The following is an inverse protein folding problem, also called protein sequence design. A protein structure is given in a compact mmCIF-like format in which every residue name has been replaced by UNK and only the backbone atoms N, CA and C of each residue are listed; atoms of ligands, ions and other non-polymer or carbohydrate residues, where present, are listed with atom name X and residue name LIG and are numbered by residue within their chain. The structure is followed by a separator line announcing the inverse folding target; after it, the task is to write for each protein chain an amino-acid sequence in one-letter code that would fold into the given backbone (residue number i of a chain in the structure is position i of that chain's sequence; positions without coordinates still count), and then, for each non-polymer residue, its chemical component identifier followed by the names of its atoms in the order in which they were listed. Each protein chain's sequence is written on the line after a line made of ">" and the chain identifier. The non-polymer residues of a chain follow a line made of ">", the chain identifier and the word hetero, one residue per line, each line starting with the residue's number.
data_IF_464323216304
#
_entry.id   IF_464323216304
#
_cell.length_a   1.000
_cell.length_b   1.000
_cell.length_c   1.000
_cell.angle_alpha   90.00
_cell.angle_beta   90.00
_cell.angle_gamma   90.00
#
_symmetry.space_group_name_H-M   'P 1'
#
loop_
_entity.id
_entity.type
_entity.pdbx_description
1 polymer ?
#
# COMPACT_ATOMS: atom_id res chain seq x y z
N UNK A 1 21.26 -6.51 -1.71
CA UNK A 1 21.62 -8.02 -1.02
C UNK A 1 22.84 -7.33 -0.31
N UNK A 2 22.72 -8.62 0.62
CA UNK A 2 24.03 -8.65 1.59
C UNK A 2 23.83 -6.89 2.45
N UNK A 3 23.03 -5.98 2.55
CA UNK A 3 23.11 -4.93 3.32
C UNK A 3 23.64 -3.50 2.04
N UNK A 4 23.84 -4.32 1.26
CA UNK A 4 24.16 -3.29 0.10
C UNK A 4 22.84 -2.88 -0.72
N UNK A 5 22.93 -1.27 -0.69
CA UNK A 5 21.73 -0.41 -1.31
C UNK A 5 22.42 -0.51 -3.08
N UNK A 6 21.47 -1.01 -4.20
CA UNK A 6 21.85 -1.07 -5.12
C UNK A 6 21.37 -0.02 -6.50
N UNK A 7 20.65 1.02 -5.67
CA UNK A 7 20.13 2.05 -6.30
C UNK A 7 20.27 3.38 -5.17
N UNK A 8 21.78 3.92 -5.38
CA UNK A 8 22.05 4.33 -4.24
C UNK A 8 22.03 5.77 -4.81
N UNK A 9 22.25 6.13 -6.18
CA UNK A 9 21.75 7.36 -6.75
C UNK A 9 20.91 7.99 -7.27
N UNK A 10 20.97 9.15 -7.18
CA UNK A 10 19.33 9.44 -7.45
C UNK A 10 19.36 9.46 -9.32
N UNK A 11 19.88 8.90 -9.68
CA UNK A 11 19.68 8.24 -11.48
C UNK A 11 19.37 7.14 -11.57
N UNK A 12 19.61 5.91 -10.45
CA UNK A 12 18.68 4.77 -10.16
C UNK A 12 17.66 4.75 -9.58
N UNK A 13 18.08 5.68 -8.68
CA UNK A 13 16.51 5.64 -7.71
C UNK A 13 14.87 6.20 -8.64
N UNK A 14 14.22 4.95 -8.50
CA UNK A 14 12.90 4.99 -8.49
C UNK A 14 12.24 6.05 -7.65
N UNK A 15 12.00 6.77 -8.52
CA UNK A 15 10.58 8.26 -7.66
C UNK A 15 9.54 7.65 -8.16
N UNK A 16 8.20 7.58 -7.52
CA UNK A 16 7.11 7.95 -8.28
C UNK A 16 7.40 9.32 -8.71
N UNK A 17 6.67 9.41 -9.61
CA UNK A 17 6.17 10.67 -10.95
C UNK A 17 4.64 10.78 -10.79
N UNK A 18 4.17 11.96 -10.50
CA UNK A 18 2.63 12.23 -10.84
C UNK A 18 2.06 11.22 -11.74
N UNK A 19 2.39 10.60 -12.65
CA UNK A 19 1.85 10.03 -13.44
C UNK A 19 1.53 8.43 -13.06
N UNK A 20 2.82 7.61 -11.84
CA UNK A 20 2.47 6.69 -11.36
C UNK A 20 1.54 6.32 -10.27
N UNK A 21 0.88 7.54 -10.11
CA UNK A 21 -0.27 7.74 -8.29
C UNK A 21 -1.51 8.23 -8.87
N UNK A 22 -2.33 7.48 -8.78
CA UNK A 22 -3.52 8.34 -9.25
C UNK A 22 -3.64 9.74 -8.42
N UNK A 23 -5.07 10.23 -8.77
CA UNK A 23 -5.49 11.42 -7.48
C UNK A 23 -5.98 10.58 -6.35
N UNK A 24 -5.23 11.24 -5.17
CA UNK A 24 -5.51 10.77 -4.29
C UNK A 24 -7.30 11.81 -3.40
N UNK A 25 -8.28 11.17 -3.10
CA UNK A 25 -9.74 12.26 -2.26
C UNK A 25 -9.17 11.51 -1.01
N UNK A 26 -8.86 13.05 -0.40
CA UNK A 26 -8.40 12.91 1.04
C UNK A 26 -10.02 13.26 1.86
N UNK A 27 -10.37 12.47 2.41
CA UNK A 27 -11.02 12.40 3.42
C UNK A 27 -10.73 12.31 5.29
N UNK A 28 -10.55 13.95 5.72
CA UNK A 28 -10.14 14.22 7.64
C UNK A 28 -11.70 13.35 8.18
N UNK A 29 -11.32 12.46 9.29
CA UNK A 29 -12.22 12.38 10.28
C UNK A 29 -11.93 13.28 11.50
N UNK A 30 -12.93 14.13 11.77
CA UNK A 30 -12.70 14.81 13.11
C UNK A 30 -13.08 14.21 14.33
N UNK A 31 -12.63 13.47 14.90
CA UNK A 31 -12.78 12.70 16.10
C UNK A 31 -12.50 13.33 17.55
N UNK A 32 -12.89 14.29 18.05
CA UNK A 32 -12.03 14.83 18.89
C UNK A 32 -11.97 14.30 20.48
N UNK A 33 -10.58 14.46 21.18
CA UNK A 33 -10.38 13.57 22.33
C UNK A 33 -10.36 14.49 23.52
N UNK A 34 -11.86 14.12 24.26
CA UNK A 34 -12.38 15.03 25.44
C UNK A 34 -11.37 15.64 26.68
N UNK A 35 -10.23 13.96 26.21
CA UNK A 35 -9.64 14.18 27.83
C UNK A 35 -8.13 14.83 27.76
N UNK A 36 -8.21 15.39 25.97
CA UNK A 36 -6.85 16.36 26.23
C UNK A 36 -7.64 17.49 25.29
N UNK A 37 -6.59 18.69 25.65
CA UNK A 37 -6.82 19.98 25.58
C UNK A 37 -6.77 20.14 23.67
N UNK A 38 -7.94 21.16 23.18
CA UNK A 38 -8.20 21.39 22.17
C UNK A 38 -8.66 19.88 20.94
N UNK A 39 -8.99 19.06 22.20
CA UNK A 39 -9.26 17.70 21.51
C UNK A 39 -8.23 16.95 20.48
N UNK A 40 -7.46 17.35 20.67
CA UNK A 40 -5.92 16.61 19.87
C UNK A 40 -5.52 15.37 20.27
N UNK A 41 -5.59 14.41 18.93
CA UNK A 41 -4.81 13.32 18.79
C UNK A 41 -4.07 13.23 17.51
N UNK A 42 -2.95 12.09 18.27
CA UNK A 42 -1.64 11.75 17.36
C UNK A 42 -2.50 11.38 16.06
N UNK A 43 -1.56 11.69 14.83
CA UNK A 43 -1.97 11.70 13.63
C UNK A 43 -0.11 11.07 13.04
N UNK A 44 0.60 10.64 13.42
CA UNK A 44 1.93 9.44 12.75
C UNK A 44 1.79 8.56 12.53
N UNK A 45 2.06 7.60 13.80
CA UNK A 45 2.01 6.11 12.84
C UNK A 45 0.88 5.09 12.79
N UNK A 46 -0.37 5.73 13.36
CA UNK A 46 -1.17 5.18 12.95
C UNK A 46 -1.94 4.39 11.49
N UNK A 47 -1.80 5.75 10.72
CA UNK A 47 -1.55 5.92 9.75
C UNK A 47 -1.22 4.97 8.74
N UNK A 48 0.26 4.10 9.11
CA UNK A 48 1.06 3.51 8.33
C UNK A 48 0.26 2.10 8.39
N UNK A 49 -0.60 1.79 9.82
CA UNK A 49 -1.08 0.02 9.52
C UNK A 49 -2.24 -0.02 8.38
N UNK A 50 -3.11 0.63 8.33
CA UNK A 50 -3.76 0.63 7.30
C UNK A 50 -3.67 0.20 5.53
N UNK A 51 -2.77 0.52 4.93
CA UNK A 51 -2.43 0.89 3.58
C UNK A 51 -2.39 -0.17 3.14
N UNK A 52 -1.48 -1.66 3.82
CA UNK A 52 -1.39 -2.59 3.26
C UNK A 52 -2.60 -3.25 3.15
N UNK A 53 -3.49 -3.08 4.78
CA UNK A 53 -4.91 -3.84 4.03
C UNK A 53 -5.82 -3.35 3.23
N UNK A 54 -5.47 -2.35 2.92
CA UNK A 54 -6.42 -1.56 2.18
C UNK A 54 -6.20 -1.74 0.27
N UNK A 55 -4.69 -2.16 0.26
CA UNK A 55 -3.73 -2.19 -1.03
C UNK A 55 -4.26 -3.79 -1.47
N UNK A 56 -4.52 -4.53 0.00
CA UNK A 56 -5.00 -6.16 -0.43
C UNK A 56 -6.48 -6.33 -0.70
N UNK A 57 -7.19 -5.61 -0.02
CA UNK A 57 -8.36 -6.05 -0.41
C UNK A 57 -8.97 -5.05 -2.40
N UNK A 58 -8.59 -3.67 -2.22
CA UNK A 58 -8.00 -3.11 -3.70
C UNK A 58 -8.12 -4.35 -4.49
N UNK A 59 -6.79 -4.73 -4.38
CA UNK A 59 -6.50 -5.86 -5.59
C UNK A 59 -7.47 -7.04 -5.35
N UNK A 60 -7.95 -7.45 -4.16
CA UNK A 60 -8.98 -8.85 -4.13
C UNK A 60 -10.03 -8.26 -5.20
N UNK A 61 -10.82 -7.02 -5.08
CA UNK A 61 -11.93 -6.60 -5.83
C UNK A 61 -11.78 -6.28 -6.76
N UNK A 62 -10.32 -5.82 -7.50
CA UNK A 62 -10.05 -5.45 -9.02
C UNK A 62 -10.09 -7.42 -9.66
N UNK A 63 -9.36 -7.97 -9.06
CA UNK A 63 -9.11 -9.08 -9.85
C UNK A 63 -9.22 -10.78 -9.27
N UNK A 64 -10.18 -10.75 -7.44
CA UNK A 64 -10.35 -11.44 -7.17
C UNK A 64 -9.37 -12.61 -6.18
N UNK A 65 -7.92 -12.23 -6.35
CA UNK A 65 -6.91 -12.47 -5.75
C UNK A 65 -6.94 -12.47 -4.40
N UNK A 66 -6.12 -12.77 -3.11
CA UNK A 66 -5.91 -12.72 -2.10
C UNK A 66 -4.17 -13.05 -2.20
N UNK A 67 -3.58 -11.71 -2.18
CA UNK A 67 -2.27 -11.86 -1.81
C UNK A 67 -1.94 -11.18 -0.57
N UNK A 68 -1.15 -12.40 0.12
CA UNK A 68 -1.07 -12.36 1.41
C UNK A 68 0.33 -12.32 2.06
N UNK A 69 1.25 -11.63 1.15
CA UNK A 69 2.67 -10.75 1.55
C UNK A 69 3.22 -9.70 0.75
N UNK A 70 4.15 -9.27 1.49
CA UNK A 70 4.35 -7.69 1.32
C UNK A 70 6.06 -7.81 0.78
N UNK A 71 6.30 -6.75 0.04
CA UNK A 71 5.58 -6.18 -0.65
C UNK A 71 4.95 -6.53 -1.92
N UNK A 72 3.24 -6.34 -2.30
CA UNK A 72 2.17 -6.25 -3.17
C UNK A 72 2.65 -6.23 -4.29
N UNK A 73 4.02 -6.30 -4.74
CA UNK A 73 4.95 -6.14 -6.30
C UNK A 73 4.35 -6.68 -7.35
N UNK A 74 3.87 -5.81 -8.61
CA UNK A 74 3.28 -6.37 -10.08
C UNK A 74 3.42 -7.76 -10.11
N UNK A 75 4.94 -8.25 -10.16
CA UNK A 75 4.93 -10.05 -10.27
C UNK A 75 4.69 -11.04 -8.95
N UNK A 76 4.11 -10.64 -8.23
CA UNK A 76 3.64 -11.24 -7.40
C UNK A 76 2.04 -11.67 -7.47
N UNK A 77 1.54 -9.47 -7.55
CA UNK A 77 -0.24 -9.92 -7.88
C UNK A 77 0.32 -10.73 -9.50
N UNK A 78 0.47 -10.74 -10.60
CA UNK A 78 0.34 -11.81 -11.68
C UNK A 78 0.63 -12.98 -10.95
N UNK A 79 1.53 -13.32 -10.62
CA UNK A 79 1.79 -14.36 -10.10
C UNK A 79 0.74 -15.34 -9.78
N UNK A 80 -0.11 -14.90 -8.39
CA UNK A 80 -1.69 -15.21 -7.68
C UNK A 80 -2.36 -15.30 -8.97
N UNK A 81 -2.54 -14.01 -9.76
CA UNK A 81 -3.67 -14.38 -11.06
C UNK A 81 -3.51 -15.49 -11.48
N UNK A 82 -2.51 -15.99 -12.19
CA UNK A 82 -2.18 -16.66 -12.66
C UNK A 82 -2.22 -17.79 -12.07
N UNK A 83 -1.80 -18.10 -10.79
CA UNK A 83 -2.43 -19.84 -10.27
C UNK A 83 -4.03 -19.85 -10.00
N UNK A 84 -4.47 -18.74 -9.95
CA UNK A 84 -6.08 -18.40 -9.73
C UNK A 84 -6.70 -19.06 -11.23
N UNK A 85 -6.16 -18.67 -12.35
CA UNK A 85 -6.64 -19.39 -13.40
C UNK A 85 -6.53 -20.49 -13.92
N UNK A 86 -4.96 -21.31 -13.28
CA UNK A 86 -4.41 -22.58 -13.88
C UNK A 86 -5.23 -23.56 -12.67
N UNK A 87 -5.75 -22.88 -11.64
CA UNK A 87 -6.66 -23.64 -10.53
C UNK A 87 -8.33 -23.76 -11.27
N UNK A 88 -8.73 -22.80 -12.10
CA UNK A 88 -9.82 -23.28 -12.59
C UNK A 88 -9.92 -24.14 -13.91
N UNK A 89 -9.09 -24.00 -14.53
CA UNK A 89 -8.67 -24.83 -15.61
C UNK A 89 -8.70 -26.53 -15.18
#
# INVERSE_FOLDING_TARGET
>A
DEGHLKNASLLDYRMPTTLDIPMIETVILESPNPAHPYGVRGCGEHSISPPPGAIANAIHDAVGVRVNCMPMAPHRVRAAIKAKQDSAA
#
